data_IF_820550458526
#
_entry.id   IF_820550458526
#
_cell.length_a   1.000
_cell.length_b   1.000
_cell.length_c   1.000
_cell.angle_alpha   90.00
_cell.angle_beta   90.00
_cell.angle_gamma   90.00
#
_symmetry.space_group_name_H-M   'P 1'
#
loop_
_entity.id
_entity.type
_entity.pdbx_description
1 polymer ?
#
# COMPACT_ATOMS: atom_id res chain seq x y z
N UNK A 1 21.96 -4.13 0.72
CA UNK A 1 20.36 -4.79 0.99
C UNK A 1 19.81 -4.06 0.24
N UNK A 2 19.47 -4.09 -0.75
CA UNK A 2 18.73 -2.50 -1.57
C UNK A 2 17.36 -3.12 -2.13
N UNK A 3 17.67 -4.31 -2.89
CA UNK A 3 16.98 -4.85 -3.79
C UNK A 3 15.25 -5.05 -3.42
N UNK A 4 15.61 -5.57 -2.11
CA UNK A 4 13.82 -5.53 -1.58
C UNK A 4 13.07 -4.20 -1.69
N UNK A 5 13.86 -2.93 -1.73
CA UNK A 5 12.72 -1.81 -2.32
C UNK A 5 12.25 -1.39 -3.57
N UNK A 6 13.35 -2.12 -4.27
CA UNK A 6 12.76 -1.92 -5.54
C UNK A 6 11.45 -2.95 -5.86
N UNK A 7 11.81 -4.46 -5.17
CA UNK A 7 10.75 -5.43 -5.53
C UNK A 7 9.27 -4.98 -5.04
N UNK A 8 8.95 -4.39 -3.87
CA UNK A 8 8.07 -3.36 -3.30
C UNK A 8 7.50 -2.47 -4.17
N UNK A 9 8.22 -1.35 -4.62
CA UNK A 9 7.44 -0.70 -5.58
C UNK A 9 7.02 -1.20 -6.82
N UNK A 10 7.65 -2.33 -7.45
CA UNK A 10 6.86 -2.46 -8.54
C UNK A 10 5.80 -3.69 -8.24
N UNK A 11 5.76 -4.05 -7.02
CA UNK A 11 3.85 -4.76 -6.62
C UNK A 11 3.38 -3.61 -6.12
N UNK A 12 3.84 -2.74 -5.34
CA UNK A 12 3.00 -1.35 -5.52
C UNK A 12 2.15 -0.60 -6.95
N UNK A 13 3.22 -0.89 -7.65
CA UNK A 13 2.79 0.28 -9.09
C UNK A 13 1.76 -1.07 -9.80
N UNK A 14 1.88 -2.60 -9.58
CA UNK A 14 0.95 -3.62 -10.16
C UNK A 14 0.03 -3.55 -9.54
N UNK A 15 -0.56 -3.43 -8.10
CA UNK A 15 -1.73 -3.03 -7.42
C UNK A 15 -2.55 -1.74 -8.14
N UNK A 16 -1.49 -0.79 -7.90
CA UNK A 16 -2.56 0.31 -8.37
C UNK A 16 -3.15 0.31 -9.82
N UNK A 17 -2.56 -0.53 -10.73
CA UNK A 17 -2.75 -0.54 -12.33
C UNK A 17 -3.75 -1.64 -12.03
N UNK A 18 -3.76 -3.01 -10.99
CA UNK A 18 -4.45 -3.61 -11.50
C UNK A 18 -6.27 -3.45 -10.64
N UNK A 19 -5.75 -2.22 -9.77
CA UNK A 19 -7.22 -2.26 -9.39
C UNK A 19 -7.90 -1.01 -10.20
N UNK A 20 -6.86 0.00 -10.90
CA UNK A 20 -7.29 0.96 -11.92
C UNK A 20 -7.97 0.20 -12.88
N UNK A 21 -7.76 -0.88 -13.79
CA UNK A 21 -8.31 -1.68 -15.04
C UNK A 21 -9.67 -2.40 -14.24
N UNK A 22 -9.38 -2.96 -13.48
CA UNK A 22 -10.51 -3.27 -12.54
C UNK A 22 -12.13 -2.37 -11.89
N UNK A 23 -11.70 -1.50 -11.73
CA UNK A 23 -12.58 -0.40 -10.80
C UNK A 23 -12.84 0.58 -12.01
N UNK A 24 -11.86 0.46 -12.95
CA UNK A 24 -12.00 2.07 -14.24
C UNK A 24 -12.56 3.40 -12.89
N UNK A 25 -11.60 3.27 -11.87
CA UNK A 25 -12.20 4.40 -11.09
C UNK A 25 -10.54 5.03 -10.60
N UNK A 26 -9.69 5.64 -10.53
CA UNK A 26 -8.55 6.22 -9.92
C UNK A 26 -8.78 5.95 -8.31
N UNK A 27 -10.34 6.84 -8.15
CA UNK A 27 -10.79 7.42 -6.47
C UNK A 27 -10.99 5.82 -5.73
N UNK A 28 -11.32 4.45 -6.35
CA UNK A 28 -11.85 3.68 -5.48
C UNK A 28 -10.39 2.51 -5.86
N UNK A 29 -9.89 2.88 -6.53
CA UNK A 29 -8.86 1.94 -6.89
C UNK A 29 -7.71 2.32 -5.55
N UNK A 30 -7.40 3.94 -5.24
CA UNK A 30 -6.31 3.98 -4.58
C UNK A 30 -7.04 3.82 -3.25
N UNK A 31 -8.14 3.92 -3.01
CA UNK A 31 -8.79 3.56 -1.31
C UNK A 31 -8.81 1.74 -1.20
N UNK A 32 -8.38 1.03 -2.48
CA UNK A 32 -8.22 -0.52 -2.54
C UNK A 32 -7.01 -0.58 -2.27
N UNK A 33 -5.82 0.00 -2.39
CA UNK A 33 -4.57 -0.12 -2.19
C UNK A 33 -4.31 -0.46 -0.75
N UNK A 34 -3.40 -1.50 -0.49
CA UNK A 34 -3.28 -2.33 0.73
C UNK A 34 -2.37 -1.15 1.40
N UNK A 35 -2.04 -0.18 0.67
CA UNK A 35 -0.93 0.75 1.65
C UNK A 35 -2.13 1.95 2.08
N UNK A 36 -2.83 2.23 1.00
CA UNK A 36 -3.99 3.17 1.18
C UNK A 36 -4.72 2.96 2.84
N UNK A 37 -5.02 1.64 2.94
CA UNK A 37 -5.76 1.09 4.05
C UNK A 37 -5.15 0.52 5.43
N UNK A 38 -3.64 0.23 5.17
CA UNK A 38 -3.01 0.70 6.16
C UNK A 38 -2.30 1.75 6.33
N UNK A 39 -2.45 3.07 5.86
CA UNK A 39 -2.31 4.42 6.83
C UNK A 39 -3.81 5.09 7.29
N UNK A 40 -4.67 4.46 6.35
CA UNK A 40 -6.36 5.13 7.18
C UNK A 40 -6.16 3.79 8.42
N UNK A 41 -5.96 2.79 8.59
CA UNK A 41 -5.76 2.13 9.91
C UNK A 41 -4.85 2.82 10.50
N UNK A 42 -4.03 3.13 10.38
CA UNK A 42 -2.90 3.68 11.40
C UNK A 42 -2.69 5.31 11.37
N UNK A 43 -4.18 5.75 10.95
CA UNK A 43 -4.35 6.57 10.56
C UNK A 43 -3.99 7.97 12.40
N UNK A 44 -4.81 6.78 13.26
CA UNK A 44 -5.17 7.76 14.99
C UNK A 44 -4.03 6.87 15.15
N UNK A 45 -2.72 6.21 14.90
CA UNK A 45 -1.62 5.86 15.52
C UNK A 45 -0.14 6.79 15.42
N UNK A 46 0.01 7.91 16.19
CA UNK A 46 0.61 8.34 15.66
C UNK A 46 2.21 8.27 15.56
N UNK A 47 2.09 6.97 16.47
CA UNK A 47 3.63 6.52 16.61
C UNK A 47 3.76 5.32 15.59
N UNK A 48 2.97 5.29 14.85
CA UNK A 48 3.03 4.30 14.01
C UNK A 48 4.05 4.84 12.79
N UNK A 49 4.18 5.76 12.31
CA UNK A 49 5.25 6.13 11.42
C UNK A 49 6.75 6.01 11.65
N UNK A 50 7.04 5.88 13.34
CA UNK A 50 8.08 5.07 13.90
C UNK A 50 8.62 3.77 14.20
N UNK A 51 7.73 3.02 14.11
CA UNK A 51 7.37 1.16 13.77
C UNK A 51 6.82 1.12 12.49
N UNK A 52 6.88 1.47 11.73
CA UNK A 52 6.58 1.30 10.12
C UNK A 52 7.46 -0.04 9.77
N UNK A 53 7.16 -1.32 10.03
CA UNK A 53 7.99 -2.10 9.01
C UNK A 53 7.50 -2.46 7.57
N UNK A 54 8.69 -1.88 7.02
CA UNK A 54 8.64 -2.21 5.12
C UNK A 54 7.43 -3.32 4.80
N UNK A 55 6.96 -4.08 5.40
CA UNK A 55 6.14 -5.28 4.94
C UNK A 55 5.07 -5.45 5.91
N UNK A 56 4.85 -4.27 6.37
CA UNK A 56 3.21 -4.09 7.41
C UNK A 56 2.14 -4.65 6.37
N UNK A 57 1.94 -3.81 5.40
CA UNK A 57 1.06 -4.00 4.36
C UNK A 57 0.52 -4.99 3.59
N UNK A 58 1.70 -6.12 3.93
CA UNK A 58 0.91 -7.63 3.40
C UNK A 58 0.03 -7.48 4.36
N UNK A 59 -0.33 -7.70 5.86
CA UNK A 59 -1.61 -7.74 6.27
C UNK A 59 -2.55 -7.18 6.06
N UNK A 60 -2.46 -6.19 5.00
CA UNK A 60 -3.97 -5.98 4.26
C UNK A 60 -3.92 -5.63 3.14
N UNK A 61 -2.90 -7.11 2.63
CA UNK A 61 -3.27 -7.56 1.22
C UNK A 61 -4.71 -8.95 0.96
#
# INVERSE_FOLDING_TARGET
MEMLIVFFYIVYVIEYYYWLFKLKNADRAYLRISFEREAYANERNLNYLNERRFWSFRKYL
#
